data_IF_816483919397
#
_entry.id   IF_816483919397
#
_cell.length_a   1.000
_cell.length_b   1.000
_cell.length_c   1.000
_cell.angle_alpha   90.00
_cell.angle_beta   90.00
_cell.angle_gamma   90.00
#
_symmetry.space_group_name_H-M   'P 1'
#
loop_
_entity.id
_entity.type
_entity.pdbx_description
1 polymer ?
#
# COMPACT_ATOMS: atom_id res chain seq x y z
N UNK A 1 -18.69 9.90 -13.74
CA UNK A 1 -17.77 9.55 -13.46
C UNK A 1 -16.99 10.14 -13.13
N UNK A 2 -15.76 10.17 -12.02
CA UNK A 2 -15.14 11.65 -11.67
C UNK A 2 -13.14 11.03 -12.41
N UNK A 3 -13.41 10.97 -13.38
CA UNK A 3 -11.92 10.94 -14.04
C UNK A 3 -11.53 9.81 -13.44
N UNK A 4 -12.28 8.04 -13.28
CA UNK A 4 -11.54 7.14 -13.01
C UNK A 4 -11.28 6.86 -11.48
N UNK A 5 -11.24 7.83 -10.20
CA UNK A 5 -11.40 8.04 -8.57
C UNK A 5 -12.28 6.72 -8.22
N UNK A 6 -13.59 7.25 -8.93
CA UNK A 6 -14.85 5.97 -8.67
C UNK A 6 -15.07 5.44 -10.10
N UNK A 7 -16.16 4.57 -9.77
CA UNK A 7 -16.99 4.30 -10.62
C UNK A 7 -18.74 3.89 -10.13
N UNK A 8 -19.54 3.87 -10.77
CA UNK A 8 -20.88 3.70 -10.69
C UNK A 8 -21.70 2.53 -11.27
N UNK A 9 -22.05 1.71 -10.48
CA UNK A 9 -22.54 0.69 -11.00
C UNK A 9 -23.61 0.54 -10.43
N UNK A 10 -24.74 0.23 -11.44
CA UNK A 10 -26.02 0.26 -11.27
C UNK A 10 -26.65 -1.33 -11.19
N UNK A 11 -27.21 -1.42 -10.37
CA UNK A 11 -27.65 -2.46 -10.33
C UNK A 11 -29.36 -2.79 -10.22
N UNK A 12 -29.87 -3.63 -11.49
CA UNK A 12 -31.46 -3.19 -10.77
C UNK A 12 -32.02 -4.76 -9.62
N UNK A 13 -32.60 -4.39 -8.90
CA UNK A 13 -32.92 -5.27 -7.89
C UNK A 13 -33.82 -6.21 -8.46
N UNK A 14 -34.82 -5.97 -8.59
CA UNK A 14 -35.97 -6.36 -9.97
C UNK A 14 -35.49 -7.75 -10.45
N UNK A 15 -34.57 -7.70 -11.74
CA UNK A 15 -33.37 -8.64 -11.96
C UNK A 15 -32.72 -9.13 -11.34
N UNK A 16 -32.07 -8.78 -10.34
CA UNK A 16 -31.07 -9.59 -9.18
C UNK A 16 -31.84 -9.93 -7.56
N UNK A 17 -32.70 -10.54 -7.07
CA UNK A 17 -33.65 -10.47 -6.30
C UNK A 17 -32.39 -11.09 -5.11
N UNK A 18 -31.16 -11.49 -5.54
CA UNK A 18 -30.39 -12.52 -4.59
C UNK A 18 -29.45 -11.84 -3.93
N UNK A 19 -29.25 -11.13 -5.05
CA UNK A 19 -27.84 -9.39 -4.94
C UNK A 19 -28.65 -8.45 -3.70
N UNK A 20 -29.53 -8.10 -4.30
CA UNK A 20 -30.20 -7.38 -3.52
C UNK A 20 -30.62 -7.82 -2.07
N UNK A 21 -30.75 -9.16 -1.71
CA UNK A 21 -31.03 -10.16 -0.78
C UNK A 21 -29.70 -10.12 0.02
N UNK A 22 -28.54 -10.06 -0.03
CA UNK A 22 -27.62 -9.98 0.22
C UNK A 22 -27.03 -9.26 1.03
N UNK A 23 -27.04 -7.98 0.28
CA UNK A 23 -26.72 -6.37 0.67
C UNK A 23 -28.09 -5.90 1.53
N UNK A 24 -29.21 -6.85 2.17
CA UNK A 24 -30.19 -6.87 2.70
C UNK A 24 -31.14 -5.46 2.62
N UNK A 25 -31.42 -5.07 1.11
CA UNK A 25 -31.91 -3.67 0.56
C UNK A 25 -33.18 -3.95 0.77
N UNK A 26 -33.83 -3.19 1.42
CA UNK A 26 -34.84 -3.11 2.17
C UNK A 26 -35.49 -1.66 1.87
N UNK A 27 -35.10 -0.65 1.14
CA UNK A 27 -35.77 0.61 0.50
C UNK A 27 -34.80 1.04 -1.11
N UNK A 28 -35.20 1.85 -2.11
CA UNK A 28 -34.33 1.99 -3.34
C UNK A 28 -34.22 3.94 -3.30
N UNK A 29 -33.45 4.43 -3.60
CA UNK A 29 -32.11 3.93 -3.89
C UNK A 29 -31.07 3.56 -2.48
N UNK A 30 -30.59 1.83 -2.46
CA UNK A 30 -29.72 1.65 -1.67
C UNK A 30 -28.21 1.88 -3.14
N UNK A 31 -27.31 2.76 -1.69
CA UNK A 31 -26.04 2.85 -2.47
C UNK A 31 -24.75 2.36 -1.57
N UNK A 32 -23.99 1.40 -1.81
CA UNK A 32 -23.23 0.97 -0.96
C UNK A 32 -21.59 1.35 -1.62
N UNK A 33 -20.81 1.77 -1.18
CA UNK A 33 -19.64 2.20 -1.67
C UNK A 33 -18.34 1.26 -1.32
N UNK A 34 -18.14 0.33 -1.98
CA UNK A 34 -17.05 -0.66 -2.21
C UNK A 34 -15.59 -0.18 -2.04
N UNK A 35 -14.50 -0.25 -1.16
CA UNK A 35 -12.91 -0.04 -1.56
C UNK A 35 -12.06 -1.56 -1.05
N UNK A 36 -11.57 -1.60 -1.90
CA UNK A 36 -10.31 -2.85 -2.10
C UNK A 36 -11.30 -4.03 -1.97
N UNK A 37 -12.62 -4.27 -2.70
CA UNK A 37 -13.61 -5.01 -2.92
C UNK A 37 -14.29 -5.55 -1.23
N UNK A 38 -14.29 -4.48 -0.31
CA UNK A 38 -14.90 -4.84 0.78
C UNK A 38 -15.87 -3.13 0.71
N UNK A 39 -17.19 -3.44 1.48
CA UNK A 39 -18.01 -2.38 1.49
C UNK A 39 -17.57 -1.32 2.38
N UNK A 40 -17.29 -0.41 2.56
CA UNK A 40 -16.80 0.75 3.14
C UNK A 40 -17.55 1.43 3.41
N UNK A 41 -19.03 1.66 3.17
CA UNK A 41 -19.65 3.07 3.41
C UNK A 41 -21.47 3.00 2.79
N UNK A 42 -22.54 3.21 3.46
CA UNK A 42 -23.45 3.01 2.86
C UNK A 42 -24.50 3.65 2.96
N UNK A 43 -25.25 4.23 1.82
CA UNK A 43 -26.86 5.01 2.41
C UNK A 43 -28.18 4.65 1.77
N UNK A 44 -29.73 4.75 2.37
CA UNK A 44 -30.75 4.32 1.74
C UNK A 44 -31.52 5.49 1.84
N UNK A 45 -32.02 5.64 0.37
CA UNK A 45 -33.00 6.79 0.53
C UNK A 45 -32.16 8.01 -0.38
N UNK A 46 -32.65 8.96 -1.17
CA UNK A 46 -32.13 9.81 -1.90
C UNK A 46 -31.53 10.71 -1.06
N UNK A 47 -30.18 11.20 -0.97
CA UNK A 47 -29.44 12.44 -0.73
C UNK A 47 -29.15 13.38 -1.55
N UNK A 48 -29.18 14.75 -1.07
CA UNK A 48 -29.29 15.86 -1.33
C UNK A 48 -27.77 16.19 -2.10
N UNK A 49 -27.49 16.93 -3.23
CA UNK A 49 -26.24 16.52 -3.52
C UNK A 49 -24.81 16.99 -2.61
N UNK A 50 -25.11 17.84 -1.72
CA UNK A 50 -24.35 18.23 -0.82
C UNK A 50 -23.72 16.88 0.15
N UNK A 51 -24.71 16.53 0.76
CA UNK A 51 -24.46 15.04 1.10
C UNK A 51 -23.77 14.21 0.72
N UNK A 52 -24.17 13.84 -0.80
CA UNK A 52 -23.27 13.06 -1.91
C UNK A 52 -21.99 13.40 -2.12
N UNK A 53 -21.56 14.34 -2.25
CA UNK A 53 -20.56 15.01 -2.28
C UNK A 53 -19.48 14.60 -0.93
N UNK A 54 -19.96 14.81 0.35
CA UNK A 54 -19.55 14.59 1.51
C UNK A 54 -19.59 13.12 1.80
N UNK A 55 -20.53 12.41 1.58
CA UNK A 55 -19.94 10.46 0.65
C UNK A 55 -18.86 10.33 0.68
N UNK A 56 -18.54 10.76 -0.44
CA UNK A 56 -18.16 10.69 -1.83
C UNK A 56 -16.77 11.05 -1.27
N UNK A 57 -16.23 12.40 -0.80
CA UNK A 57 -14.84 13.12 -0.12
C UNK A 57 -14.35 12.35 0.83
N UNK A 58 -15.77 11.64 1.63
CA UNK A 58 -14.59 10.74 3.05
C UNK A 58 -14.04 9.42 2.19
N UNK A 59 -14.19 8.95 1.05
CA UNK A 59 -13.74 7.79 0.38
C UNK A 59 -13.20 8.34 -0.47
N UNK A 60 -13.26 8.79 -1.35
CA UNK A 60 -12.54 9.51 -3.09
C UNK A 60 -11.75 10.42 -3.10
N UNK A 61 -10.27 10.10 -3.19
CA UNK A 61 -9.54 11.23 -3.36
C UNK A 61 -10.08 12.41 -4.81
N UNK A 62 -9.62 13.48 -4.03
CA UNK A 62 -9.68 14.57 -5.14
C UNK A 62 -8.98 14.29 -6.46
N UNK A 63 -9.66 15.04 -7.80
CA UNK A 63 -8.51 14.97 -8.51
C UNK A 63 -7.08 15.51 -8.71
N UNK A 64 -6.75 16.59 -7.72
CA UNK A 64 -5.05 16.74 -7.31
C UNK A 64 -4.44 15.59 -7.15
N UNK A 65 -5.06 14.69 -5.96
CA UNK A 65 -4.18 13.63 -5.19
C UNK A 65 -4.49 11.90 -5.84
N UNK A 66 -5.35 12.05 -6.86
CA UNK A 66 -5.59 10.83 -7.84
C UNK A 66 -4.60 11.06 -9.06
N UNK A 67 -4.34 12.48 -9.44
CA UNK A 67 -3.25 12.19 -10.31
C UNK A 67 -1.98 12.73 -9.86
N UNK A 68 -1.59 12.80 -8.32
CA UNK A 68 -0.88 12.34 -8.08
C UNK A 68 -0.40 10.72 -7.00
N UNK A 69 -1.64 9.84 -7.38
CA UNK A 69 -1.53 9.01 -7.31
C UNK A 69 -0.85 8.21 -8.69
N UNK A 70 -1.66 8.31 -9.40
CA UNK A 70 -1.21 7.69 -10.65
C UNK A 70 0.21 8.32 -11.22
N UNK A 71 0.99 9.26 -11.06
CA UNK A 71 2.06 9.52 -11.14
C UNK A 71 3.05 8.66 -10.14
N UNK A 72 2.66 8.91 -9.11
CA UNK A 72 2.96 7.70 -8.05
C UNK A 72 3.42 6.31 -8.65
N UNK A 73 2.54 5.95 -9.22
CA UNK A 73 3.09 4.33 -9.93
C UNK A 73 3.98 4.42 -11.43
N UNK A 74 4.18 5.25 -11.60
CA UNK A 74 4.73 5.29 -13.18
C UNK A 74 5.96 6.30 -12.29
N UNK A 75 6.37 7.20 -11.58
CA UNK A 75 7.48 8.09 -11.44
C UNK A 75 7.34 8.38 -10.42
N UNK A 76 7.65 7.62 -9.17
CA UNK A 76 7.26 7.48 -7.63
C UNK A 76 8.18 9.05 -7.15
N UNK A 77 9.35 9.21 -7.30
CA UNK A 77 10.44 10.37 -6.93
C UNK A 77 9.87 11.47 -7.55
N UNK A 78 9.27 11.19 -8.36
CA UNK A 78 8.23 13.17 -9.37
C UNK A 78 7.07 13.08 -8.68
N UNK A 79 6.53 12.23 -8.09
CA UNK A 79 4.79 12.14 -7.34
C UNK A 79 5.42 12.74 -5.72
N UNK A 80 6.20 11.91 -5.19
CA UNK A 80 6.61 12.02 -3.75
C UNK A 80 7.20 14.28 -3.80
N UNK A 81 8.23 14.36 -5.21
CA UNK A 81 8.63 15.94 -4.74
C UNK A 81 7.10 16.59 -5.06
N UNK A 82 6.58 16.83 -5.68
CA UNK A 82 5.35 17.51 -5.90
C UNK A 82 4.43 17.34 -4.57
N UNK A 83 4.23 15.90 -3.97
CA UNK A 83 3.64 16.22 -2.45
C UNK A 83 4.59 17.28 -1.63
N UNK A 84 5.67 16.83 -1.66
CA UNK A 84 6.64 17.53 -0.79
C UNK A 84 6.53 19.33 -0.64
N UNK A 85 6.47 19.55 -1.77
CA UNK A 85 6.48 20.88 -2.42
C UNK A 85 5.17 21.57 -1.69
N UNK A 86 3.84 20.55 -0.98
CA UNK A 86 2.97 20.99 -0.87
C UNK A 86 3.00 21.74 0.72
N UNK A 87 2.00 22.61 0.70
CA UNK A 87 2.16 23.45 2.06
C UNK A 87 1.70 22.99 2.87
N UNK A 88 0.36 22.07 2.55
CA UNK A 88 -0.19 21.57 3.47
C UNK A 88 -0.62 20.26 3.12
N UNK A 89 -0.36 19.21 3.58
CA UNK A 89 -0.32 17.82 3.74
C UNK A 89 -0.98 17.18 4.32
N UNK A 90 -1.94 16.01 3.91
CA UNK A 90 -3.44 15.27 4.09
C UNK A 90 -2.97 14.04 4.12
N UNK A 91 -3.92 13.31 4.98
CA UNK A 91 -3.58 11.70 5.56
C UNK A 91 -3.53 11.02 3.80
N UNK A 92 -4.23 11.79 2.78
CA UNK A 92 -4.43 10.93 1.47
C UNK A 92 -2.92 11.04 0.76
N UNK A 93 -2.40 12.38 0.79
CA UNK A 93 -0.87 12.65 0.59
C UNK A 93 -0.23 11.50 0.73
N UNK A 94 -0.09 11.45 2.59
CA UNK A 94 0.26 10.38 3.31
C UNK A 94 0.86 9.14 2.80
N UNK A 95 -0.45 8.59 2.38
CA UNK A 95 -0.94 7.37 1.62
C UNK A 95 -0.02 7.14 0.48
N UNK A 96 -0.38 8.41 -0.63
CA UNK A 96 0.38 8.47 -2.00
C UNK A 96 1.52 8.33 -1.46
N UNK A 97 2.24 9.36 -0.27
CA UNK A 97 3.91 8.82 -0.56
C UNK A 97 4.60 7.40 0.04
N UNK A 98 3.54 6.98 0.96
CA UNK A 98 3.71 5.66 1.16
C UNK A 98 3.48 4.89 0.16
N UNK A 99 2.92 4.81 -0.88
CA UNK A 99 2.72 3.79 -2.08
C UNK A 99 4.16 4.48 -2.78
N UNK A 100 4.71 5.53 -2.90
CA UNK A 100 5.65 5.98 -3.80
C UNK A 100 6.81 5.00 -3.38
N UNK A 101 6.88 5.19 -1.74
CA UNK A 101 8.00 4.46 -1.14
C UNK A 101 7.95 3.65 -1.40
N UNK A 102 6.92 1.91 -1.40
CA UNK A 102 6.89 1.26 -1.87
C UNK A 102 7.17 0.51 -3.36
N UNK A 103 6.90 1.51 -3.95
CA UNK A 103 7.14 1.55 -5.67
C UNK A 103 8.95 2.00 -5.44
N UNK A 104 9.42 2.62 -5.24
CA UNK A 104 10.92 3.13 -4.84
C UNK A 104 11.82 1.77 -4.62
N UNK A 105 10.91 1.28 -3.34
CA UNK A 105 11.84 0.02 -2.40
C UNK A 105 11.89 -1.63 -3.96
N UNK A 106 10.87 -1.46 -4.52
CA UNK A 106 10.59 -2.80 -5.40
C UNK A 106 11.93 -2.03 -6.91
N UNK A 107 11.54 -0.64 -7.05
CA UNK A 107 12.89 -0.78 -7.75
C UNK A 107 14.19 -0.64 -7.80
N UNK A 108 14.11 -0.54 -6.36
CA UNK A 108 15.69 -0.40 -6.03
C UNK A 108 16.08 1.38 -5.93
N UNK A 109 15.13 2.17 -6.07
CA UNK A 109 15.52 3.51 -6.15
C UNK A 109 15.36 3.75 -4.60
N UNK A 110 17.03 4.73 -4.16
CA UNK A 110 16.77 5.25 -2.36
C UNK A 110 16.87 6.90 -3.06
N UNK A 111 16.93 7.92 -4.28
CA UNK A 111 17.00 9.11 -4.34
C UNK A 111 15.45 9.62 -3.77
N UNK A 112 15.88 10.45 -2.71
CA UNK A 112 14.84 11.09 -1.80
C UNK A 112 14.00 10.22 -1.15
N UNK A 113 13.88 8.95 -1.24
CA UNK A 113 13.62 7.72 -0.29
C UNK A 113 13.49 8.18 1.35
N UNK A 114 14.26 8.73 2.03
CA UNK A 114 14.85 9.28 3.36
C UNK A 114 13.27 9.87 3.01
N UNK A 115 13.74 11.29 2.55
CA UNK A 115 13.14 13.01 2.38
C UNK A 115 11.14 12.23 2.23
N UNK A 116 10.92 11.33 1.58
CA UNK A 116 9.59 10.73 1.20
C UNK A 116 9.14 10.00 2.07
N UNK A 117 10.36 9.34 3.02
CA UNK A 117 9.45 8.40 4.06
C UNK A 117 8.93 9.44 5.55
N UNK A 118 10.01 10.44 5.86
CA UNK A 118 9.74 11.53 6.78
C UNK A 118 8.58 12.34 6.52
N UNK A 119 8.41 12.74 5.82
CA UNK A 119 6.80 13.76 5.24
C UNK A 119 5.89 12.73 5.42
N UNK A 120 5.98 11.35 5.21
CA UNK A 120 4.52 10.74 5.99
C UNK A 120 4.33 11.02 7.35
N UNK A 121 3.50 11.58 7.62
CA UNK A 121 3.01 12.11 8.57
C UNK A 121 1.83 11.43 9.49
N UNK A 122 0.75 10.23 8.38
CA UNK A 122 -0.22 9.34 9.07
C UNK A 122 0.32 8.76 9.97
N UNK A 123 -0.86 8.27 10.75
CA UNK A 123 -0.74 7.66 12.13
C UNK A 123 -1.19 6.23 11.49
N UNK A 124 -1.41 5.85 10.28
CA UNK A 124 -1.50 4.35 9.80
C UNK A 124 -0.02 3.83 9.09
N UNK A 125 0.81 4.64 9.32
CA UNK A 125 1.92 4.02 8.68
C UNK A 125 3.30 4.27 9.59
N UNK A 126 3.28 4.73 10.84
CA UNK A 126 4.30 5.02 11.79
C UNK A 126 5.06 4.11 12.01
N UNK A 127 4.39 2.73 12.09
CA UNK A 127 5.09 1.58 12.56
C UNK A 127 6.05 0.94 11.49
N UNK A 128 5.48 1.01 10.21
CA UNK A 128 6.72 0.56 8.78
C UNK A 128 7.25 1.54 8.36
N UNK A 129 6.96 2.81 8.25
CA UNK A 129 8.01 4.13 9.08
C UNK A 129 9.33 3.93 9.51
N UNK A 130 8.84 3.99 10.58
CA UNK A 130 9.81 3.35 11.35
C UNK A 130 11.35 2.50 11.40
N UNK A 131 10.40 1.04 11.31
CA UNK A 131 10.79 0.14 10.74
C UNK A 131 12.21 0.48 9.07
N UNK A 132 11.29 0.94 8.21
CA UNK A 132 12.08 1.16 7.07
C UNK A 132 13.15 2.15 7.41
N UNK A 133 13.13 2.95 8.16
CA UNK A 133 14.08 3.99 8.84
C UNK A 133 15.50 3.35 8.71
N UNK A 134 15.21 2.36 10.33
CA UNK A 134 15.90 2.04 11.26
C UNK A 134 16.65 0.82 10.43
N UNK A 135 15.95 0.41 9.01
CA UNK A 135 16.35 -0.34 7.74
C UNK A 135 17.72 0.54 7.09
N UNK A 136 17.42 1.58 6.72
CA UNK A 136 17.76 2.31 6.48
C UNK A 136 19.45 2.84 7.40
N UNK A 137 19.14 3.50 7.95
CA UNK A 137 19.82 3.73 9.50
C UNK A 137 20.98 2.67 9.58
N UNK A 138 20.57 1.64 9.87
CA UNK A 138 21.47 0.38 9.63
C UNK A 138 22.93 0.00 8.94
N UNK A 139 22.78 0.94 7.50
CA UNK A 139 23.90 1.09 6.34
C UNK A 139 23.74 0.17 5.63
N UNK A 140 22.15 -0.33 5.28
CA UNK A 140 21.50 -1.01 4.11
C UNK A 140 21.90 -0.40 3.35
N UNK A 141 22.41 -0.91 2.08
CA UNK A 141 22.88 -0.44 0.56
C UNK A 141 21.71 -0.31 -0.41
N UNK A 142 21.48 0.63 -0.89
CA UNK A 142 20.20 0.70 -2.31
C UNK A 142 19.74 -0.61 -3.01
N UNK A 143 21.17 -1.43 -3.40
CA UNK A 143 20.90 -2.72 -4.19
C UNK A 143 20.18 -3.66 -3.04
N UNK A 144 20.41 -3.90 -1.63
CA UNK A 144 19.65 -4.75 -0.58
C UNK A 144 18.27 -4.19 -0.33
N UNK A 145 17.77 -3.10 -0.49
CA UNK A 145 16.80 -2.25 -0.59
C UNK A 145 15.60 -3.05 -1.24
N UNK A 146 16.35 -2.94 -2.85
CA UNK A 146 15.47 -3.76 -4.15
C UNK A 146 14.74 -4.82 -3.52
N UNK A 147 13.10 -4.80 -3.47
CA UNK A 147 12.29 -5.68 -3.90
C UNK A 147 11.09 -5.33 -1.94
N UNK A 148 11.80 -4.81 -1.15
CA UNK A 148 11.59 -5.04 0.05
C UNK A 148 10.31 -4.36 0.13
N UNK A 149 9.67 -3.59 -1.02
CA UNK A 149 8.52 -2.38 -1.25
C UNK A 149 7.28 -3.82 -1.26
N UNK A 150 7.63 -4.75 -2.44
CA UNK A 150 6.53 -6.11 -1.96
C UNK A 150 6.06 -6.90 -0.28
N UNK A 151 6.61 -6.38 0.93
CA UNK A 151 6.37 -6.81 2.08
C UNK A 151 5.57 -6.44 2.66
N UNK A 152 4.97 -4.99 1.70
CA UNK A 152 4.08 -4.48 2.72
C UNK A 152 2.78 -4.69 1.92
N UNK A 153 2.34 -5.62 1.22
CA UNK A 153 1.33 -6.72 0.91
C UNK A 153 0.59 -7.34 1.10
N UNK A 154 0.00 -8.49 0.68
CA UNK A 154 -0.86 -9.70 1.42
C UNK A 154 0.10 -10.65 2.00
N UNK A 155 -0.31 -11.99 2.79
CA UNK A 155 0.78 -12.32 3.34
C UNK A 155 1.21 -13.57 1.76
N UNK A 156 0.15 -13.63 1.17
CA UNK A 156 0.69 -14.63 -0.61
C UNK A 156 1.95 -13.49 -0.96
N UNK A 157 1.85 -12.29 -1.20
CA UNK A 157 2.71 -11.52 -1.67
C UNK A 157 4.12 -11.44 -0.95
N UNK A 158 3.94 -11.43 0.50
CA UNK A 158 5.28 -11.18 1.19
C UNK A 158 5.74 -12.71 1.24
N UNK A 159 4.94 -13.88 0.93
CA UNK A 159 5.96 -14.80 0.58
C UNK A 159 6.41 -14.95 -0.59
N UNK A 160 5.89 -14.52 -1.68
CA UNK A 160 6.71 -14.70 -3.10
C UNK A 160 7.55 -14.09 -3.07
N UNK A 161 7.66 -12.38 -2.35
CA UNK A 161 9.27 -11.93 -2.15
C UNK A 161 10.07 -12.57 -1.46
N UNK A 162 9.64 -13.17 -0.45
CA UNK A 162 11.23 -14.45 0.69
C UNK A 162 11.43 -15.12 -0.11
N UNK A 163 10.60 -16.18 -0.35
CA UNK A 163 10.82 -17.15 -1.57
C UNK A 163 12.33 -16.45 -3.07
N UNK A 164 11.63 -15.42 -3.56
CA UNK A 164 12.20 -15.19 -4.09
C UNK A 164 13.64 -14.34 -3.98
N UNK A 165 13.86 -13.88 -2.76
CA UNK A 165 15.14 -13.52 -1.64
C UNK A 165 15.67 -15.03 -1.24
N UNK A 166 15.29 -15.90 -0.95
CA UNK A 166 15.83 -17.30 -0.46
C UNK A 166 16.62 -18.11 -1.93
N UNK A 167 15.84 -17.98 -3.10
CA UNK A 167 16.24 -18.50 -4.02
C UNK A 167 17.64 -17.54 -4.67
N UNK A 168 17.48 -16.49 -4.44
CA UNK A 168 18.90 -15.44 -4.48
C UNK A 168 20.03 -15.84 -3.64
N UNK A 169 19.67 -16.07 -2.58
CA UNK A 169 20.81 -16.74 -1.49
C UNK A 169 21.39 -17.94 -2.01
N UNK A 170 20.15 -18.99 -2.21
CA UNK A 170 20.74 -20.36 -2.74
C UNK A 170 21.45 -20.00 -4.01
N UNK A 171 21.60 -19.38 -4.75
CA UNK A 171 22.15 -19.27 -6.19
C UNK A 171 23.57 -18.23 -6.02
N UNK A 172 23.61 -17.32 -5.02
CA UNK A 172 24.93 -16.48 -4.43
C UNK A 172 24.79 -16.54 -2.68
N UNK A 173 25.55 -17.19 -2.25
CA UNK A 173 25.62 -17.16 -0.89
C UNK A 173 26.70 -15.63 0.03
N UNK A 174 26.22 -14.36 -0.80
CA UNK A 174 26.88 -13.33 -0.44
C UNK A 174 26.51 -12.49 0.58
N UNK A 175 27.08 -11.20 1.05
CA UNK A 175 26.66 -10.68 2.35
C UNK A 175 25.08 -9.84 1.80
N UNK A 176 25.10 -9.81 0.55
CA UNK A 176 24.22 -8.96 0.16
C UNK A 176 22.71 -9.35 0.47
N UNK A 177 22.42 -10.80 -0.09
CA UNK A 177 21.07 -11.45 -0.30
C UNK A 177 21.17 -11.71 1.22
N UNK A 178 22.27 -12.16 1.93
CA UNK A 178 21.98 -12.40 3.47
C UNK A 178 21.27 -10.94 4.13
N UNK A 179 22.07 -10.09 3.36
CA UNK A 179 21.37 -8.73 4.54
C UNK A 179 19.99 -8.15 4.08
N UNK A 180 19.35 -8.17 2.58
CA UNK A 180 18.71 -8.09 2.08
C UNK A 180 17.14 -8.88 3.33
N UNK A 181 17.28 -10.44 3.61
CA UNK A 181 17.11 -11.25 3.99
C UNK A 181 16.40 -10.96 5.77
N UNK A 182 17.81 -10.20 6.39
CA UNK A 182 17.54 -10.02 7.35
C UNK A 182 16.91 -8.71 7.94
N UNK A 183 17.13 -7.49 6.63
CA UNK A 183 15.90 -6.33 6.57
C UNK A 183 14.51 -6.45 6.93
N UNK A 184 14.68 -7.87 5.64
CA UNK A 184 12.78 -8.33 5.34
C UNK A 184 12.50 -8.65 6.73
N UNK A 185 12.63 -9.80 7.46
CA UNK A 185 12.74 -9.94 8.78
C UNK A 185 12.34 -8.49 10.12
N UNK A 186 13.89 -7.62 9.87
CA UNK A 186 13.35 -6.91 10.83
C UNK A 186 11.58 -5.80 10.26
N UNK A 187 11.56 -5.71 9.06
CA UNK A 187 10.57 -5.08 8.30
C UNK A 187 9.22 -6.18 8.95
N UNK A 188 8.70 -6.85 9.05
CA UNK A 188 7.74 -7.88 8.94
C UNK A 188 7.82 -7.72 10.96
N UNK A 189 9.17 -8.08 11.47
CA UNK A 189 9.23 -7.76 12.70
C UNK A 189 9.18 -9.28 13.71
N UNK A 190 9.86 -9.20 14.32
CA UNK A 190 10.69 -10.25 14.91
C UNK A 190 9.61 -11.45 15.33
N UNK A 191 8.70 -11.42 15.78
CA UNK A 191 7.80 -12.19 16.29
C UNK A 191 6.58 -12.56 14.87
N UNK A 192 6.63 -12.44 13.82
CA UNK A 192 5.64 -12.61 12.40
C UNK A 192 6.04 -14.09 12.45
N UNK A 193 4.77 -14.67 11.97
CA UNK A 193 4.68 -16.51 11.80
C UNK A 193 6.05 -16.82 10.73
N UNK A 194 5.31 -15.89 9.50
CA UNK A 194 6.81 -16.35 8.54
C UNK A 194 8.25 -15.72 8.57
N UNK A 195 8.64 -15.00 9.41
CA UNK A 195 9.89 -14.89 9.93
C UNK A 195 10.21 -16.00 10.61
N UNK A 196 9.78 -16.70 11.41
CA UNK A 196 9.94 -17.93 12.00
C UNK A 196 10.35 -18.95 11.08
N UNK A 197 9.65 -19.01 10.00
CA UNK A 197 9.54 -20.27 9.00
C UNK A 197 10.74 -19.64 8.24
N UNK A 198 11.36 -18.37 7.71
CA UNK A 198 11.89 -18.20 6.69
C UNK A 198 13.03 -18.10 7.06
N UNK A 199 13.44 -18.00 8.36
CA UNK A 199 14.57 -17.65 9.18
C UNK A 199 15.18 -19.33 9.35
N UNK A 200 14.63 -20.31 9.43
CA UNK A 200 15.19 -21.48 9.15
C UNK A 200 15.59 -22.21 8.32
N UNK A 201 14.75 -21.88 6.92
CA UNK A 201 15.20 -21.98 5.37
C UNK A 201 16.32 -21.14 5.39
N UNK A 202 16.90 -19.96 5.32
CA UNK A 202 18.07 -19.31 5.65
C UNK A 202 19.09 -19.97 6.04
N UNK A 203 18.49 -20.68 7.32
CA UNK A 203 19.32 -21.10 8.17
C UNK A 203 20.62 -22.56 7.86
N UNK A 204 19.31 -23.49 6.58
CA UNK A 204 19.36 -24.19 6.36
C UNK A 204 20.53 -24.21 4.58
N UNK A 205 20.52 -23.22 3.92
CA UNK A 205 20.93 -22.65 2.70
C UNK A 205 22.44 -22.66 3.35
N UNK A 206 22.71 -21.76 4.29
CA UNK A 206 23.78 -20.80 4.76
C UNK A 206 25.03 -22.24 5.84
N UNK A 207 24.11 -23.31 5.86
CA UNK A 207 25.14 -24.07 6.93
C UNK A 207 24.50 -25.86 6.37
#
# INVERSE_FOLDING_TARGET
EAAGSWHLVKVNTDEEPALAGQFNVSGIPHCVLFSNGQPADQFTGALPEHMLREFLGRHVLDESAQELANLAEKDPIQAARQILELPEKSDSHSEILWSAVCEMLKQGNTDDLKETLEAISSSKRVNEKVALLGVLEGGISPEELKGLGGLFGTEQEIRDVLDQFLESLEKNKGKQEKDRLIASFHLLGQNHPLVTEYRKKMAQILF
#
